data_IF_066393561621
#
_entry.id   IF_066393561621
#
_cell.length_a   1.000
_cell.length_b   1.000
_cell.length_c   1.000
_cell.angle_alpha   90.00
_cell.angle_beta   90.00
_cell.angle_gamma   90.00
#
_symmetry.space_group_name_H-M   'P 1'
#
loop_
_entity.id
_entity.type
_entity.pdbx_description
1 polymer ?
#
# COMPACT_ATOMS: atom_id res chain seq x y z
N UNK A 1 14.10 -11.99 -7.24
CA UNK A 1 13.39 -12.60 -6.48
C UNK A 1 12.56 -12.03 -5.49
N UNK A 2 11.12 -11.34 -6.12
CA UNK A 2 10.21 -11.40 -4.98
C UNK A 2 10.02 -11.71 -3.56
N UNK A 3 10.74 -10.59 -2.54
CA UNK A 3 10.69 -11.09 -1.03
C UNK A 3 9.26 -11.24 -0.63
N UNK A 4 8.53 -10.16 -0.55
CA UNK A 4 7.16 -10.27 -0.30
C UNK A 4 6.54 -9.10 -1.35
N UNK A 5 4.90 -9.58 -1.20
CA UNK A 5 4.26 -8.87 -2.62
C UNK A 5 3.14 -7.90 -1.66
N UNK A 6 2.95 -6.92 -1.40
CA UNK A 6 2.33 -5.72 -0.85
C UNK A 6 0.83 -5.17 -1.55
N UNK A 7 -0.49 -5.20 -0.89
CA UNK A 7 -1.29 -4.54 -1.59
C UNK A 7 -2.53 -3.97 -0.61
N UNK A 8 -2.90 -2.66 -1.37
CA UNK A 8 -3.18 -1.42 -0.52
C UNK A 8 -4.83 -1.10 -0.08
N UNK A 9 -5.72 -2.81 -1.14
CA UNK A 9 -6.90 -2.83 -0.73
C UNK A 9 -7.22 -2.79 -2.01
N UNK A 10 -8.54 -2.89 -2.74
CA UNK A 10 -10.04 -2.78 -3.82
C UNK A 10 -9.20 -4.22 -4.50
N UNK A 11 -9.12 -5.32 -3.86
CA UNK A 11 -8.71 -6.15 -4.54
C UNK A 11 -10.10 -6.71 -4.83
N UNK A 12 -11.17 -6.39 -4.84
CA UNK A 12 -13.04 -6.53 -4.86
C UNK A 12 -13.65 -5.57 -5.72
N UNK A 13 -14.50 -5.60 -6.68
CA UNK A 13 -15.50 -4.40 -7.20
C UNK A 13 -16.41 -4.29 -5.87
N UNK A 14 -17.31 -5.12 -5.79
CA UNK A 14 -18.54 -5.06 -4.91
C UNK A 14 -18.01 -5.49 -3.03
N UNK A 15 -16.76 -6.34 -3.10
CA UNK A 15 -16.40 -7.25 -1.62
C UNK A 15 -17.86 -7.80 -1.74
N UNK A 16 -18.31 -8.68 -2.29
CA UNK A 16 -18.74 -9.70 -2.14
C UNK A 16 -18.31 -11.29 -2.05
N UNK A 17 -19.22 -11.65 -0.99
CA UNK A 17 -18.66 -13.20 -1.24
C UNK A 17 -18.57 -13.99 -2.12
N UNK A 18 -19.08 -13.99 -3.55
CA UNK A 18 -19.13 -14.57 -4.70
C UNK A 18 -18.09 -13.98 -5.47
N UNK A 19 -17.46 -13.09 -5.13
CA UNK A 19 -15.96 -12.82 -5.78
C UNK A 19 -14.84 -12.79 -4.98
N UNK A 20 -15.05 -13.52 -3.97
CA UNK A 20 -13.87 -14.20 -2.97
C UNK A 20 -13.32 -14.99 -3.86
N UNK A 21 -14.01 -15.37 -4.61
CA UNK A 21 -12.75 -17.02 -5.60
C UNK A 21 -11.89 -16.19 -6.95
N UNK A 22 -12.32 -15.05 -6.98
CA UNK A 22 -10.87 -14.08 -7.53
C UNK A 22 -9.37 -14.11 -6.67
N UNK A 23 -9.73 -14.26 -5.73
CA UNK A 23 -8.25 -14.17 -4.73
C UNK A 23 -7.72 -15.69 -4.55
N UNK A 24 -8.30 -16.45 -5.20
CA UNK A 24 -7.87 -17.95 -4.46
C UNK A 24 -6.04 -17.84 -5.02
N UNK A 25 -5.82 -17.10 -6.04
CA UNK A 25 -4.48 -17.08 -6.80
C UNK A 25 -3.71 -16.81 -5.77
N UNK A 26 -3.89 -15.80 -5.11
CA UNK A 26 -3.18 -15.26 -3.86
C UNK A 26 -2.24 -16.22 -3.27
N UNK A 27 -3.17 -17.56 -3.04
CA UNK A 27 -2.49 -18.15 -2.10
C UNK A 27 -0.92 -18.96 -2.96
N UNK A 28 -1.03 -19.09 -4.33
CA UNK A 28 0.38 -19.88 -5.11
C UNK A 28 0.97 -18.43 -5.64
N UNK A 29 1.54 -17.28 -5.16
CA UNK A 29 1.77 -16.09 -5.48
C UNK A 29 3.46 -16.10 -5.24
N UNK A 30 4.44 -17.22 -4.75
CA UNK A 30 5.08 -17.67 -4.28
C UNK A 30 5.87 -17.04 -3.55
N UNK A 31 5.12 -15.81 -3.21
CA UNK A 31 6.15 -14.64 -1.93
C UNK A 31 5.30 -14.76 -0.88
N UNK A 32 5.11 -14.10 0.31
CA UNK A 32 3.97 -13.77 1.28
C UNK A 32 3.36 -12.36 0.85
N UNK A 33 1.90 -12.53 0.94
CA UNK A 33 0.97 -11.40 0.45
C UNK A 33 0.56 -10.63 2.18
N UNK A 34 0.85 -9.40 2.04
CA UNK A 34 0.56 -8.79 2.89
C UNK A 34 -0.38 -7.47 2.54
N UNK A 35 -1.36 -7.61 3.05
CA UNK A 35 -2.71 -7.05 2.64
C UNK A 35 -3.30 -6.14 3.29
N UNK A 36 -4.04 -4.88 3.15
CA UNK A 36 -5.29 -4.17 3.67
C UNK A 36 -6.68 -3.89 3.22
N UNK A 37 -7.31 -3.80 4.03
CA UNK A 37 -9.04 -3.52 3.08
C UNK A 37 -8.87 -2.24 2.36
N UNK A 38 -9.23 -2.16 1.01
CA UNK A 38 -9.69 -1.17 0.77
C UNK A 38 -11.58 -0.56 0.52
N UNK A 39 -11.91 0.28 0.45
CA UNK A 39 -13.06 0.61 0.35
C UNK A 39 -14.32 0.04 -0.27
N UNK A 40 -13.70 -0.64 -1.17
CA UNK A 40 -14.49 -1.61 -2.06
C UNK A 40 -14.79 -3.43 -1.19
N UNK A 41 -13.47 -3.33 -0.71
CA UNK A 41 -13.10 -4.60 0.14
C UNK A 41 -14.13 -4.85 1.22
N UNK A 42 -14.99 -6.05 1.48
CA UNK A 42 -15.51 -5.84 2.75
C UNK A 42 -15.14 -6.66 4.09
N UNK A 43 -15.51 -6.51 4.88
CA UNK A 43 -15.12 -7.71 6.01
C UNK A 43 -15.05 -9.28 5.75
N UNK A 44 -15.76 -9.31 5.33
CA UNK A 44 -15.91 -10.76 4.50
C UNK A 44 -14.81 -11.31 3.70
N UNK A 45 -14.67 -10.29 2.40
CA UNK A 45 -13.09 -10.41 1.87
C UNK A 45 -12.01 -10.25 2.64
N UNK A 46 -11.99 -9.78 3.73
CA UNK A 46 -10.58 -9.52 4.76
C UNK A 46 -10.95 -11.09 5.91
N UNK A 47 -11.88 -11.51 6.18
CA UNK A 47 -12.29 -12.71 6.35
C UNK A 47 -11.74 -14.20 5.83
N UNK A 48 -12.05 -13.59 4.25
CA UNK A 48 -11.61 -14.75 3.29
C UNK A 48 -10.08 -15.00 3.07
N UNK A 49 -9.32 -13.83 2.55
CA UNK A 49 -7.79 -13.78 2.73
C UNK A 49 -7.29 -14.44 4.02
N UNK A 50 -8.03 -13.90 4.82
CA UNK A 50 -7.04 -14.07 6.52
C UNK A 50 -7.23 -15.72 6.62
N UNK A 51 -7.57 -16.87 5.77
CA UNK A 51 -7.69 -17.91 6.03
C UNK A 51 -6.42 -18.55 4.86
N UNK A 52 -6.02 -17.82 4.38
CA UNK A 52 -4.34 -18.60 3.26
C UNK A 52 -3.08 -18.32 4.45
N UNK A 53 -3.07 -19.25 4.46
CA UNK A 53 -1.30 -19.26 4.99
C UNK A 53 -0.56 -18.52 5.20
N UNK A 54 0.01 -18.13 4.02
CA UNK A 54 0.62 -16.75 3.05
C UNK A 54 0.36 -15.46 3.30
N UNK A 55 -0.89 -15.43 3.20
CA UNK A 55 -1.29 -13.65 3.71
C UNK A 55 -1.38 -13.60 5.14
N UNK A 56 -0.56 -11.92 4.89
CA UNK A 56 -0.88 -11.17 6.49
C UNK A 56 -1.74 -9.75 6.52
N UNK A 57 -3.48 -10.30 6.54
CA UNK A 57 -4.09 -9.03 6.78
C UNK A 57 -3.62 -8.35 8.08
N UNK A 58 -3.03 -6.19 7.17
CA UNK A 58 -3.07 -5.51 8.65
C UNK A 58 -4.28 -5.10 8.48
N UNK A 59 -4.71 -4.69 9.63
CA UNK A 59 -5.86 -3.88 10.40
C UNK A 59 -5.38 -3.47 11.54
N UNK A 60 -6.36 -1.83 12.15
CA UNK A 60 -6.00 -1.58 13.18
C UNK A 60 -4.83 -1.05 13.87
N UNK A 61 -3.40 -0.76 12.93
CA UNK A 61 -2.35 -0.57 13.19
C UNK A 61 -1.26 -1.75 13.78
N UNK A 62 -1.73 -2.91 13.86
CA UNK A 62 -1.45 -4.00 13.67
C UNK A 62 -0.10 -4.65 13.44
N UNK A 63 0.96 -4.69 13.64
CA UNK A 63 2.65 -4.56 12.89
C UNK A 63 2.82 -6.34 13.28
N UNK A 64 3.62 -6.74 11.95
CA UNK A 64 4.21 -8.11 11.70
C UNK A 64 5.09 -7.67 11.06
N UNK A 65 6.05 -8.65 11.25
CA UNK A 65 7.26 -8.56 10.46
C UNK A 65 7.57 -10.36 9.03
N UNK A 66 7.60 -9.69 7.93
CA UNK A 66 7.58 -10.17 6.96
C UNK A 66 8.76 -9.80 6.28
N UNK A 67 9.45 -11.23 5.56
CA UNK A 67 10.68 -10.63 4.87
C UNK A 67 11.68 -10.12 5.21
N UNK A 68 11.76 -10.01 6.50
CA UNK A 68 12.93 -8.93 7.10
C UNK A 68 12.59 -7.42 7.27
N UNK A 69 11.07 -6.95 7.51
CA UNK A 69 10.47 -5.67 7.13
C UNK A 69 9.85 -5.53 7.93
N UNK A 70 9.20 -4.49 8.93
CA UNK A 70 8.32 -4.86 9.23
C UNK A 70 6.87 -3.85 9.30
N UNK A 71 5.55 -4.13 9.27
CA UNK A 71 4.66 -3.89 8.49
C UNK A 71 3.91 -3.32 9.37
N UNK A 72 2.71 -2.38 9.17
CA UNK A 72 1.34 -1.97 10.13
C UNK A 72 0.63 -1.11 9.09
N UNK A 73 -0.41 -1.68 9.26
CA UNK A 73 -1.95 -0.74 8.24
C UNK A 73 -3.28 -0.59 8.56
N UNK A 74 -3.96 -0.64 8.49
CA UNK A 74 -5.60 -0.27 8.59
C UNK A 74 -6.06 -0.24 7.41
N UNK A 75 -7.57 -1.21 7.50
CA UNK A 75 -8.30 -1.16 6.66
C UNK A 75 -8.63 0.05 6.17
N UNK A 76 -9.27 0.34 5.59
CA UNK A 76 -10.00 1.36 4.76
C UNK A 76 -11.30 1.68 5.91
N UNK A 77 -11.57 2.92 6.49
CA UNK A 77 -12.51 2.76 7.21
C UNK A 77 -13.80 2.83 6.87
N UNK A 78 -14.51 3.59 5.96
CA UNK A 78 -15.12 3.10 4.95
C UNK A 78 -15.69 1.56 3.68
N UNK A 79 -16.71 1.60 3.53
CA UNK A 79 -16.90 0.77 2.40
C UNK A 79 -18.22 1.33 1.71
N UNK A 80 -17.87 1.40 0.78
CA UNK A 80 -18.21 1.81 -0.49
C UNK A 80 -18.29 1.42 -1.94
N UNK A 81 -18.74 0.04 -2.40
CA UNK A 81 -18.22 -0.39 -3.41
C UNK A 81 -19.57 -0.03 -3.97
N UNK A 82 -20.40 0.59 -3.71
CA UNK A 82 -21.54 1.34 -4.35
C UNK A 82 -21.69 2.67 -4.63
N UNK A 83 -21.24 3.72 -5.42
CA UNK A 83 -20.68 4.93 -5.85
C UNK A 83 -22.29 5.23 -4.95
N UNK A 84 -23.72 5.26 -5.36
CA UNK A 84 -24.75 5.50 -4.47
C UNK A 84 -24.51 5.71 -2.68
N UNK A 85 -23.25 4.99 -2.63
CA UNK A 85 -23.47 5.40 -0.58
C UNK A 85 -22.88 6.20 -1.05
N UNK A 86 -23.09 7.64 0.36
CA UNK A 86 -22.25 8.09 0.50
C UNK A 86 -21.27 8.40 1.74
N UNK A 87 -20.61 8.38 0.99
CA UNK A 87 -19.18 7.97 1.81
C UNK A 87 -18.98 8.83 3.07
N UNK A 88 -18.07 8.86 4.30
CA UNK A 88 -18.27 9.62 5.49
C UNK A 88 -17.10 10.58 5.30
N UNK A 89 -16.43 10.20 3.83
CA UNK A 89 -15.37 11.37 3.51
C UNK A 89 -14.33 11.34 4.15
N UNK A 90 -13.73 12.70 4.12
CA UNK A 90 -11.93 12.97 4.65
C UNK A 90 -11.73 12.72 6.35
N UNK A 91 -13.12 13.37 6.85
CA UNK A 91 -13.20 13.24 8.56
C UNK A 91 -12.83 11.50 9.12
N UNK A 92 -13.44 10.50 7.93
CA UNK A 92 -12.88 8.80 8.59
C UNK A 92 -11.85 8.87 8.37
N UNK A 93 -10.74 9.08 7.14
CA UNK A 93 -9.89 8.71 6.35
C UNK A 93 -8.84 9.37 7.57
N UNK A 94 -9.13 11.11 8.51
CA UNK A 94 -8.33 11.11 8.67
C UNK A 94 -7.94 10.55 10.26
N UNK A 95 -9.13 10.52 10.41
CA UNK A 95 -9.30 9.89 12.29
C UNK A 95 -8.29 8.09 12.31
N UNK A 96 -8.59 7.83 10.81
CA UNK A 96 -8.53 6.60 10.52
C UNK A 96 -6.27 6.45 10.77
N UNK A 97 -6.47 7.30 9.82
CA UNK A 97 -4.81 7.56 9.58
C UNK A 97 -4.32 8.49 10.92
N UNK A 98 -4.58 8.97 12.48
CA UNK A 98 -4.52 9.27 13.12
C UNK A 98 -4.03 8.31 14.43
N UNK A 99 -5.00 6.89 14.39
CA UNK A 99 -5.20 6.11 15.42
C UNK A 99 -4.06 5.40 14.16
N UNK A 100 -3.47 4.66 12.60
CA UNK A 100 -2.33 4.32 12.59
C UNK A 100 -1.26 5.05 13.17
N UNK A 101 -0.71 6.33 13.24
CA UNK A 101 -0.24 6.87 13.57
C UNK A 101 0.38 7.00 14.77
N UNK A 102 -0.68 6.95 15.76
CA UNK A 102 -0.27 6.24 16.77
C UNK A 102 0.32 5.20 17.54
N UNK A 103 -0.20 3.93 16.67
CA UNK A 103 0.07 2.68 16.66
C UNK A 103 1.45 2.45 16.30
N UNK A 104 2.10 3.23 15.28
CA UNK A 104 3.29 3.44 14.55
C UNK A 104 3.98 4.05 15.92
N UNK A 105 4.29 4.83 16.61
CA UNK A 105 4.26 5.74 17.65
C UNK A 105 4.69 5.09 18.88
N UNK A 106 3.67 3.42 19.41
CA UNK A 106 3.89 2.92 20.31
C UNK A 106 4.98 1.90 19.91
N UNK A 107 5.02 1.23 18.47
CA UNK A 107 5.81 0.40 18.00
C UNK A 107 7.29 1.01 18.06
N UNK A 108 7.50 2.25 17.50
CA UNK A 108 8.78 2.95 18.14
C UNK A 108 9.15 3.03 19.46
N UNK A 109 8.50 3.36 20.32
CA UNK A 109 8.16 3.81 21.66
C UNK A 109 8.71 2.62 22.16
N UNK A 110 8.44 0.64 21.80
CA UNK A 110 8.92 -0.11 22.19
C UNK A 110 9.75 -0.55 21.72
N UNK A 111 10.54 0.20 20.92
CA UNK A 111 11.71 -0.01 20.35
C UNK A 111 12.09 -0.89 19.58
N UNK A 112 10.58 -1.54 18.97
CA UNK A 112 10.00 -2.43 16.96
C UNK A 112 9.73 -1.30 16.04
N UNK A 113 10.32 -0.22 15.90
CA UNK A 113 9.65 0.70 14.70
C UNK A 113 8.78 -0.12 13.57
N UNK A 114 8.12 0.39 12.53
CA UNK A 114 7.85 -0.07 11.74
C UNK A 114 8.49 0.61 10.50
N UNK A 115 8.73 -0.16 9.35
CA UNK A 115 9.62 0.20 8.45
C UNK A 115 8.35 0.49 7.34
N UNK A 116 7.24 0.03 7.19
CA UNK A 116 6.54 0.49 5.68
C UNK A 116 5.06 0.33 6.56
N UNK A 117 3.90 1.83 6.65
CA UNK A 117 2.75 1.58 6.91
C UNK A 117 1.86 1.72 5.69
N UNK A 118 1.38 1.02 5.66
CA UNK A 118 -0.13 1.18 4.84
C UNK A 118 -1.27 1.50 5.12
N UNK A 119 -2.34 1.98 4.12
CA UNK A 119 -3.44 2.81 4.42
C UNK A 119 -3.92 3.17 3.02
N UNK A 120 -4.96 2.60 2.62
CA UNK A 120 -5.95 2.33 1.57
C UNK A 120 -5.62 4.02 0.97
N UNK A 121 -6.35 5.18 1.67
CA UNK A 121 -6.61 6.55 1.55
C UNK A 121 -5.30 6.87 1.49
N UNK A 122 -4.76 7.80 0.65
CA UNK A 122 -3.84 8.77 1.00
C UNK A 122 -4.17 10.03 1.80
N UNK A 123 -4.92 10.26 2.08
CA UNK A 123 -5.39 11.04 3.45
C UNK A 123 -5.25 10.38 5.04
N UNK A 124 -5.49 8.96 4.69
CA UNK A 124 -5.40 8.54 6.11
C UNK A 124 -3.35 8.77 6.23
N UNK A 125 -2.98 7.82 5.25
CA UNK A 125 -1.48 7.48 5.08
C UNK A 125 -1.21 8.98 5.46
N UNK A 126 -1.24 10.03 4.91
CA UNK A 126 -0.77 11.29 5.09
C UNK A 126 -0.61 11.48 6.88
N UNK A 127 -1.30 11.02 7.35
CA UNK A 127 -1.24 11.40 9.04
C UNK A 127 -0.05 10.82 9.75
N UNK A 128 0.87 9.65 8.90
CA UNK A 128 1.71 9.23 9.53
C UNK A 128 2.64 8.96 9.36
N UNK A 129 3.11 10.74 8.63
CA UNK A 129 4.50 11.75 8.80
C UNK A 129 5.08 11.50 9.87
N UNK A 130 6.19 11.63 9.74
CA UNK A 130 7.38 11.71 10.45
C UNK A 130 7.18 9.88 11.47
N UNK A 131 6.36 9.22 11.30
CA UNK A 131 6.04 7.91 12.18
C UNK A 131 6.92 6.73 11.61
N UNK A 132 6.86 6.97 10.24
CA UNK A 132 7.85 5.89 9.67
C UNK A 132 8.61 6.22 8.52
N UNK A 133 9.82 5.82 7.75
CA UNK A 133 10.58 6.04 6.62
C UNK A 133 9.34 6.07 5.06
N UNK A 134 8.54 5.23 5.10
CA UNK A 134 7.55 4.76 4.08
C UNK A 134 6.15 4.47 4.14
N UNK A 135 5.30 4.43 3.52
CA UNK A 135 3.79 4.41 3.62
C UNK A 135 3.40 4.43 2.13
N UNK A 136 2.53 3.20 2.13
CA UNK A 136 2.39 2.88 1.17
C UNK A 136 0.31 2.96 0.86
N UNK A 137 -0.24 3.90 -0.40
CA UNK A 137 -1.34 3.75 -0.20
C UNK A 137 -2.11 3.40 -1.44
N UNK A 138 -3.24 3.27 -2.15
CA UNK A 138 -4.30 3.14 -3.51
C UNK A 138 -5.01 4.18 -3.66
N UNK A 139 -6.46 3.81 -4.19
CA UNK A 139 -7.56 3.90 -3.89
C UNK A 139 -7.57 5.32 -5.45
N UNK A 140 -7.08 6.28 -5.52
CA UNK A 140 -6.86 7.56 -6.55
C UNK A 140 -6.17 6.56 -8.40
N UNK A 141 -5.81 5.12 -8.17
CA UNK A 141 -5.57 4.55 -9.59
C UNK A 141 -4.74 5.14 -10.42
N UNK A 142 -3.93 6.59 -9.66
CA UNK A 142 -2.61 6.96 -10.41
C UNK A 142 -1.59 6.75 -9.54
N UNK A 143 -0.41 6.65 -9.87
CA UNK A 143 1.31 6.34 -9.23
C UNK A 143 1.08 7.75 -8.77
N UNK A 144 1.90 8.25 -7.54
CA UNK A 144 2.53 9.26 -7.43
C UNK A 144 3.43 9.09 -6.02
N UNK A 145 4.49 9.80 -6.21
CA UNK A 145 5.60 9.88 -5.12
C UNK A 145 5.72 11.09 -4.66
N UNK A 146 5.69 11.35 -3.03
CA UNK A 146 6.37 12.37 -2.67
C UNK A 146 6.99 12.17 -0.96
N UNK A 147 7.60 13.14 -1.00
CA UNK A 147 8.26 13.30 0.55
C UNK A 147 7.46 13.99 1.30
N UNK A 148 6.87 14.02 2.21
CA UNK A 148 5.77 14.50 3.50
C UNK A 148 6.88 15.69 4.19
N UNK A 149 6.38 16.85 4.96
CA UNK A 149 6.37 17.32 5.72
C UNK A 149 8.33 17.11 6.76
N UNK A 150 7.63 15.70 7.43
CA UNK A 150 8.38 15.43 8.33
C UNK A 150 9.23 13.95 7.80
N UNK A 151 9.40 14.00 6.41
CA UNK A 151 10.10 13.04 5.73
C UNK A 151 9.53 11.71 5.67
N UNK A 152 8.46 11.37 5.72
CA UNK A 152 8.38 10.02 5.24
C UNK A 152 7.46 10.48 3.74
N UNK A 153 8.44 9.15 3.14
CA UNK A 153 7.95 9.05 2.06
C UNK A 153 6.41 8.69 1.83
N UNK A 154 5.66 9.39 0.93
CA UNK A 154 4.55 8.88 0.98
C UNK A 154 4.64 7.73 -0.82
N UNK A 155 4.57 7.05 -0.74
CA UNK A 155 3.87 6.26 -2.68
C UNK A 155 2.44 6.34 -2.93
N UNK A 156 1.91 6.32 -3.61
CA UNK A 156 0.54 5.77 -4.33
C UNK A 156 0.73 5.00 -5.32
N UNK A 157 0.14 3.65 -5.58
CA UNK A 157 0.35 2.68 -6.36
C UNK A 157 -0.95 2.99 -6.77
N UNK A 158 -0.67 2.44 -8.38
CA UNK A 158 -1.51 2.63 -9.45
C UNK A 158 -2.45 0.91 -8.98
N UNK A 159 -3.34 1.01 -9.84
CA UNK A 159 -4.02 -0.57 -9.85
C UNK A 159 -4.55 -1.19 -11.59
N UNK A 160 -4.23 -2.89 -10.40
CA UNK A 160 -3.87 -4.11 -11.22
C UNK A 160 -5.27 -4.20 -11.91
N UNK A 161 -5.87 -3.51 -12.31
CA UNK A 161 -7.26 -3.43 -12.90
C UNK A 161 -8.77 -3.87 -11.93
N UNK A 162 -8.40 -3.41 -10.35
CA UNK A 162 -9.62 -3.91 -9.55
C UNK A 162 -11.21 -3.86 -10.04
N UNK A 163 -10.97 -2.79 -10.98
CA UNK A 163 -11.68 -1.91 -11.74
C UNK A 163 -12.88 -2.93 -12.38
N UNK A 164 -12.97 -4.46 -12.52
CA UNK A 164 -13.54 -5.42 -13.01
C UNK A 164 -13.59 -5.09 -14.72
N UNK A 165 -15.33 -5.75 -14.87
CA UNK A 165 -15.77 -5.09 -15.89
C UNK A 165 -16.12 -3.88 -16.19
N UNK A 166 -15.94 -2.75 -15.34
CA UNK A 166 -15.86 -1.37 -15.66
C UNK A 166 -14.71 -0.85 -16.40
N UNK A 167 -13.72 -1.65 -16.47
CA UNK A 167 -12.69 -0.92 -17.51
C UNK A 167 -12.87 -0.76 -18.94
N UNK A 168 -14.21 -1.47 -19.33
CA UNK A 168 -15.17 -1.50 -20.88
C UNK A 168 -16.29 -0.62 -20.40
N UNK A 169 -16.04 0.51 -19.72
CA UNK A 169 -17.24 1.33 -19.46
C UNK A 169 -16.43 2.85 -19.66
N UNK A 170 -15.23 2.91 -19.37
CA UNK A 170 -14.56 4.06 -19.50
C UNK A 170 -14.24 3.91 -20.90
N UNK A 171 -13.90 5.29 -21.67
CA UNK A 171 -13.26 5.54 -22.92
C UNK A 171 -11.96 5.22 -22.91
N UNK A 172 -11.50 5.16 -22.39
CA UNK A 172 -10.36 4.46 -22.17
C UNK A 172 -10.03 3.40 -21.03
N UNK A 173 -9.58 2.09 -21.07
CA UNK A 173 -9.40 0.96 -20.25
C UNK A 173 -8.54 1.70 -19.49
N UNK A 174 -8.29 1.91 -18.02
CA UNK A 174 -7.52 1.87 -17.01
C UNK A 174 -5.77 0.98 -17.34
N UNK A 175 -4.82 1.30 -17.45
CA UNK A 175 -3.50 0.39 -17.36
C UNK A 175 -3.95 -0.25 -16.03
N UNK A 176 -2.73 -1.25 -16.18
CA UNK A 176 -2.66 -2.58 -15.31
C UNK A 176 -1.50 -1.36 -14.62
N UNK A 177 -0.99 -1.18 -13.76
CA UNK A 177 -0.32 -0.71 -13.00
C UNK A 177 0.01 -1.56 -11.41
N UNK A 178 1.42 -1.55 -11.64
CA UNK A 178 2.36 -2.30 -10.09
C UNK A 178 3.88 -1.74 -10.35
N UNK A 179 4.58 -1.95 -9.35
CA UNK A 179 5.47 -1.42 -9.00
C UNK A 179 6.57 -2.53 -8.25
N UNK A 180 7.87 -2.63 -8.80
CA UNK A 180 8.73 -3.23 -7.85
C UNK A 180 9.85 -2.55 -6.80
N UNK A 181 9.59 -2.51 -5.63
CA UNK A 181 10.35 -1.76 -4.42
C UNK A 181 11.48 -2.22 -4.27
N UNK A 182 12.48 -1.69 -4.26
CA UNK A 182 13.90 -1.77 -4.03
C UNK A 182 13.94 -1.54 -2.45
N UNK A 183 14.37 -1.96 -1.30
CA UNK A 183 14.64 -1.89 -0.32
C UNK A 183 16.08 -2.26 0.40
N UNK A 184 17.14 -1.07 0.66
CA UNK A 184 18.33 -1.51 1.80
C UNK A 184 18.13 -2.53 2.47
N UNK A 185 19.03 -3.74 2.47
CA UNK A 185 18.51 -4.79 3.90
C UNK A 185 19.12 -4.39 4.95
N UNK A 186 19.93 -3.46 5.31
CA UNK A 186 20.57 -2.83 6.56
C UNK A 186 19.88 -1.79 7.28
N UNK A 187 19.32 -0.62 6.44
CA UNK A 187 18.47 0.49 6.84
C UNK A 187 17.30 0.67 6.52
N UNK A 188 16.72 -0.96 5.94
CA UNK A 188 15.20 -0.45 5.52
C UNK A 188 14.59 0.65 4.40
N UNK A 189 15.79 1.26 3.86
CA UNK A 189 14.96 2.73 2.77
C UNK A 189 14.84 2.30 1.94
N UNK A 190 14.03 3.05 1.18
CA UNK A 190 13.56 2.61 -0.14
C UNK A 190 14.96 2.97 -0.88
N UNK A 191 15.34 2.53 -2.28
CA UNK A 191 17.13 2.78 -3.04
C UNK A 191 16.16 3.15 -4.34
N UNK A 192 15.41 2.40 -4.70
CA UNK A 192 14.68 2.80 -6.19
C UNK A 192 13.56 1.81 -6.51
N UNK A 193 12.78 1.88 -7.71
CA UNK A 193 11.45 1.36 -7.43
C UNK A 193 11.52 1.45 -9.06
N UNK A 194 10.88 0.31 -9.93
CA UNK A 194 10.68 -0.08 -11.11
C UNK A 194 8.96 0.19 -10.87
N UNK A 195 7.82 0.98 -12.27
CA UNK A 195 6.88 1.09 -12.36
C UNK A 195 6.80 0.30 -13.45
N UNK A 196 5.66 -0.75 -13.83
CA UNK A 196 5.35 -1.70 -14.74
C UNK A 196 3.94 -1.28 -14.83
N UNK A 197 3.57 -0.94 -16.16
CA UNK A 197 2.42 -0.20 -16.76
C UNK A 197 2.38 -1.46 -17.79
N UNK A 198 1.03 -1.92 -17.98
CA UNK A 198 0.25 -2.52 -18.90
C UNK A 198 -0.93 -2.06 -19.76
N UNK A 199 -0.93 -1.80 -21.10
CA UNK A 199 -1.79 -1.40 -21.47
C UNK A 199 -3.22 -1.96 -21.51
N UNK A 200 -4.19 -1.34 -20.87
CA UNK A 200 -5.60 -1.96 -20.53
C UNK A 200 -6.10 -2.76 -21.92
N UNK A 201 -7.47 -3.48 -21.62
CA UNK A 201 -7.59 -4.57 -22.67
C UNK A 201 -7.96 -4.18 -24.45
N UNK A 202 -7.44 -4.74 -24.81
CA UNK A 202 -6.93 -4.37 -26.25
C UNK A 202 -5.42 -3.99 -26.42
N UNK A 203 -4.81 -3.70 -25.99
CA UNK A 203 -3.46 -2.66 -26.11
C UNK A 203 -2.34 -3.85 -25.54
N UNK A 204 -1.13 -4.00 -26.29
CA UNK A 204 -0.34 -5.05 -27.11
C UNK A 204 1.10 -3.60 -25.90
N UNK A 205 0.98 -3.59 -24.82
CA UNK A 205 2.34 -2.31 -24.42
C UNK A 205 2.27 -2.66 -23.08
N UNK A 206 3.75 -2.74 -23.24
CA UNK A 206 4.02 -3.22 -21.33
C UNK A 206 5.60 -2.30 -21.34
N UNK A 207 5.18 -1.15 -20.78
CA UNK A 207 6.27 -0.68 -20.01
C UNK A 207 7.08 -0.59 -18.51
N UNK A 208 8.21 -0.75 -18.59
CA UNK A 208 8.63 -0.61 -17.04
C UNK A 208 9.84 0.92 -17.29
N UNK A 209 9.73 1.25 -15.95
CA UNK A 209 10.75 2.55 -15.94
C UNK A 209 11.13 2.65 -14.74
N UNK A 210 12.56 2.95 -14.34
CA UNK A 210 13.29 2.59 -13.32
C UNK A 210 13.37 4.27 -12.22
N UNK A 211 13.02 4.78 -11.53
CA UNK A 211 13.51 5.61 -10.32
C UNK A 211 14.21 5.13 -9.38
N UNK A 212 14.45 6.19 -8.93
CA UNK A 212 15.41 6.49 -7.68
C UNK A 212 15.15 7.84 -7.04
N UNK A 213 15.04 7.19 -5.65
CA UNK A 213 14.80 8.35 -4.53
C UNK A 213 15.87 9.53 -5.43
N UNK A 214 15.10 11.07 -4.68
CA UNK A 214 16.39 12.10 -5.04
C UNK A 214 17.88 12.22 -4.32
N UNK A 215 18.30 11.46 -3.07
CA UNK A 215 18.57 11.45 -2.56
C UNK A 215 19.92 10.15 -3.00
N UNK A 216 18.93 9.71 -3.82
CA UNK A 216 20.13 7.99 -4.30
C UNK A 216 20.39 8.62 -5.90
N UNK A 217 20.25 9.57 -6.38
CA UNK A 217 20.20 10.23 -7.56
C UNK A 217 22.21 10.01 -7.73
N UNK A 218 22.60 10.11 -8.69
CA UNK A 218 24.17 10.25 -9.25
C UNK A 218 24.78 11.36 -8.65
N UNK A 219 25.53 11.72 -7.74
CA UNK A 219 25.79 13.42 -7.39
C UNK A 219 24.82 14.19 -6.54
N UNK A 220 24.05 13.57 -6.19
CA UNK A 220 23.23 13.74 -4.44
C UNK A 220 23.89 13.78 -3.33
N UNK A 221 23.98 14.92 -2.69
CA UNK A 221 24.64 14.80 -1.37
C UNK A 221 23.95 13.79 -0.05
N UNK A 222 24.91 12.93 0.29
CA UNK A 222 23.93 11.82 1.39
C UNK A 222 23.36 12.82 2.31
N UNK A 223 21.97 12.09 2.51
CA UNK A 223 20.77 12.98 3.74
C UNK A 223 21.52 12.77 4.86
N UNK A 224 21.66 13.64 5.98
CA UNK A 224 22.15 13.53 7.23
C UNK A 224 21.65 12.46 7.78
N UNK A 225 22.46 11.41 8.17
CA UNK A 225 22.00 10.76 9.24
C UNK A 225 20.98 10.91 10.33
N UNK A 226 20.08 10.60 10.86
CA UNK A 226 19.00 10.50 11.97
C UNK A 226 20.37 10.13 13.45
N UNK A 227 20.85 11.45 13.70
CA UNK A 227 21.78 11.12 15.12
C UNK A 227 20.49 10.86 15.59
N UNK A 228 21.43 8.89 16.43
CA UNK A 228 21.04 8.49 17.44
C UNK A 228 20.51 9.39 18.72
N UNK A 229 19.84 9.66 19.01
CA UNK A 229 19.64 10.53 20.52
C UNK A 229 20.20 9.13 21.76
N UNK A 230 21.00 10.49 22.09
CA UNK A 230 21.94 9.11 23.33
C UNK A 230 21.25 8.59 24.20
N UNK A 231 21.62 7.70 25.18
CA UNK A 231 20.30 6.80 26.08
C UNK A 231 20.22 7.91 27.41
#
# INVERSE_FOLDING_TARGET
WISVIVDTGDTMDHGSKAENAFLDPVADLGAPYVWIRGNHDSKETQRYLGRFKNVHVLDDGRAVTVAGLRFAGTGDPQYTPDRSTKALGEPAERLAGIRLASALNDQRAAGTPVDIALAHNPTAARETDGSVPLVLAGHIHHERTEVLPLGTRLRVEGSTGGSGLRAVDDAEPDPVQASVLYLDRATKRLQAWDEIELGGLGLTKAEVSRHLPKENQPGADPSPTPAGSPP
#
